data_IF_857851732257
#
_entry.id   IF_857851732257
#
_cell.length_a   1.000
_cell.length_b   1.000
_cell.length_c   1.000
_cell.angle_alpha   90.00
_cell.angle_beta   90.00
_cell.angle_gamma   90.00
#
_symmetry.space_group_name_H-M   'P 1'
#
loop_
_entity.id
_entity.type
_entity.pdbx_description
1 polymer ?
#
# COMPACT_ATOMS: atom_id res chain seq x y z
N UNK A 1 -8.71 -18.82 43.47
CA UNK A 1 -8.32 -19.65 42.07
C UNK A 1 -8.77 -20.83 42.72
N UNK A 2 -9.39 -21.65 41.55
CA UNK A 2 -10.17 -23.20 42.09
C UNK A 2 -9.11 -24.41 40.98
N UNK A 3 -8.56 -24.88 42.06
CA UNK A 3 -8.07 -25.68 41.42
C UNK A 3 -8.92 -26.88 41.91
N UNK A 4 -8.87 -27.92 40.57
CA UNK A 4 -9.97 -28.66 41.14
C UNK A 4 -9.80 -30.12 40.02
N UNK A 5 -9.73 -31.51 40.70
CA UNK A 5 -8.81 -32.61 39.95
C UNK A 5 -10.19 -33.52 39.87
N UNK A 6 -9.92 -34.62 39.18
CA UNK A 6 -10.69 -35.86 38.96
C UNK A 6 -10.47 -36.77 40.34
N UNK A 7 -11.09 -36.92 41.01
CA UNK A 7 -11.31 -38.11 42.36
C UNK A 7 -11.55 -39.80 41.84
N UNK A 8 -10.64 -40.25 42.84
CA UNK A 8 -11.11 -41.45 42.44
C UNK A 8 -11.04 -42.22 43.95
N UNK A 9 -12.00 -43.06 44.31
CA UNK A 9 -11.72 -44.25 45.70
C UNK A 9 -11.38 -45.63 45.36
N UNK A 10 -10.77 -46.18 46.19
CA UNK A 10 -10.23 -47.53 46.21
C UNK A 10 -11.52 -48.94 45.91
N UNK A 11 -11.14 -49.63 45.26
CA UNK A 11 -12.38 -50.39 45.00
C UNK A 11 -12.09 -52.04 45.76
N UNK A 12 -10.94 -52.04 46.47
CA UNK A 12 -10.45 -53.58 46.58
C UNK A 12 -10.79 -53.85 47.93
N UNK A 13 -10.89 -52.62 48.62
CA UNK A 13 -11.21 -52.97 50.49
C UNK A 13 -10.49 -51.45 51.06
N UNK A 14 -10.26 -51.78 52.46
CA UNK A 14 -10.26 -50.75 53.26
C UNK A 14 -8.52 -50.58 53.60
N UNK A 15 -8.22 -49.26 53.79
CA UNK A 15 -6.31 -49.74 54.06
C UNK A 15 -6.53 -48.55 55.42
N UNK A 16 -5.39 -49.06 56.03
CA UNK A 16 -4.32 -47.87 56.66
C UNK A 16 -4.52 -46.71 56.11
N UNK A 17 -4.04 -45.48 56.79
CA UNK A 17 -3.93 -43.99 56.23
C UNK A 17 -2.17 -43.93 55.59
N UNK A 18 -1.82 -45.09 55.85
CA UNK A 18 -0.23 -45.07 54.95
C UNK A 18 -0.37 -45.94 54.01
N UNK A 19 -1.36 -47.28 53.91
CA UNK A 19 -1.83 -48.08 52.78
C UNK A 19 -2.48 -47.52 51.68
N UNK A 20 -3.38 -46.25 52.33
CA UNK A 20 -4.39 -45.70 51.47
C UNK A 20 -3.25 -44.27 50.49
N UNK A 21 -2.65 -44.10 51.34
CA UNK A 21 -1.64 -43.08 50.45
C UNK A 21 -0.34 -43.72 49.68
N UNK A 22 -0.36 -44.79 49.58
CA UNK A 22 0.83 -45.50 49.10
C UNK A 22 -0.30 -46.33 47.99
N UNK A 23 -1.49 -46.39 47.96
CA UNK A 23 -2.50 -46.91 46.93
C UNK A 23 -2.39 -45.21 45.77
N UNK A 24 -3.11 -44.70 46.57
CA UNK A 24 -3.08 -43.29 45.70
C UNK A 24 -2.17 -42.53 44.87
N UNK A 25 -0.62 -42.62 45.73
CA UNK A 25 0.60 -42.45 45.16
C UNK A 25 0.93 -43.55 43.85
N UNK A 26 0.56 -44.95 43.90
CA UNK A 26 0.85 -45.89 43.19
C UNK A 26 -0.16 -45.69 41.86
N UNK A 27 -0.85 -45.16 41.88
CA UNK A 27 -2.51 -45.44 41.02
C UNK A 27 -2.86 -44.32 40.28
N UNK A 28 -2.45 -43.19 41.53
CA UNK A 28 -2.91 -42.12 41.13
C UNK A 28 -2.08 -40.56 41.42
N UNK A 29 -2.72 -39.65 41.71
CA UNK A 29 -1.35 -38.28 42.19
C UNK A 29 -1.11 -38.45 43.74
N UNK A 30 -2.16 -38.21 44.99
CA UNK A 30 -1.97 -38.72 46.07
C UNK A 30 -3.00 -38.83 46.71
N UNK A 31 -3.49 -38.74 47.83
CA UNK A 31 -4.37 -38.57 48.57
C UNK A 31 -5.36 -37.40 48.38
N UNK A 32 -6.30 -37.09 48.39
CA UNK A 32 -7.07 -35.89 48.10
C UNK A 32 -7.03 -34.75 49.00
N UNK A 33 -6.13 -33.26 48.42
CA UNK A 33 -6.07 -32.43 48.89
C UNK A 33 -7.26 -31.13 48.51
N UNK A 34 -7.96 -31.27 49.40
CA UNK A 34 -9.46 -30.32 49.37
C UNK A 34 -9.11 -29.05 49.44
N UNK A 35 -9.50 -28.11 48.12
CA UNK A 35 -8.91 -27.03 48.34
C UNK A 35 -9.78 -25.88 48.82
N UNK A 36 -11.62 -26.59 48.73
CA UNK A 36 -12.53 -25.05 49.29
C UNK A 36 -13.76 -25.96 49.24
N UNK A 37 -14.77 -25.38 49.33
CA UNK A 37 -16.31 -25.86 49.76
C UNK A 37 -16.74 -26.17 49.06
N UNK A 38 -16.57 -25.94 47.94
CA UNK A 38 -17.16 -26.76 46.50
C UNK A 38 -16.95 -28.06 46.21
N UNK A 39 -15.95 -28.51 46.48
CA UNK A 39 -15.42 -29.47 46.41
C UNK A 39 -15.51 -30.49 47.41
N UNK A 40 -15.89 -30.19 48.33
CA UNK A 40 -16.52 -30.67 49.54
C UNK A 40 -17.94 -31.20 49.03
N UNK A 41 -18.83 -29.99 48.51
CA UNK A 41 -20.01 -30.36 47.97
C UNK A 41 -19.78 -31.63 46.99
N UNK A 42 -19.28 -31.28 45.90
CA UNK A 42 -19.03 -32.73 44.91
C UNK A 42 -18.95 -33.80 45.36
N UNK A 43 -17.72 -34.09 45.94
CA UNK A 43 -16.74 -35.43 46.53
C UNK A 43 -18.31 -35.80 47.78
N UNK A 44 -19.12 -34.96 48.12
CA UNK A 44 -20.64 -35.42 48.73
C UNK A 44 -21.41 -36.01 47.91
N UNK A 45 -21.72 -35.41 47.17
CA UNK A 45 -22.62 -35.58 45.55
C UNK A 45 -22.03 -37.03 45.09
N UNK A 46 -20.62 -37.32 44.76
CA UNK A 46 -20.89 -37.98 43.97
C UNK A 46 -19.77 -39.40 44.51
N UNK A 47 -19.44 -39.58 45.05
CA UNK A 47 -18.70 -40.67 46.04
C UNK A 47 -20.55 -41.20 46.76
N UNK A 48 -19.96 -43.12 47.15
CA UNK A 48 -21.61 -43.94 47.53
C UNK A 48 -20.74 -43.38 49.13
N UNK A 49 -22.06 -43.40 49.89
CA UNK A 49 -21.73 -43.83 51.30
C UNK A 49 -21.25 -45.25 52.00
N UNK A 50 -20.14 -45.10 52.50
CA UNK A 50 -19.35 -46.02 53.16
C UNK A 50 -19.65 -46.17 54.60
N UNK A 51 -19.86 -47.32 55.68
CA UNK A 51 -19.92 -47.56 56.60
C UNK A 51 -18.34 -46.93 57.61
N UNK A 52 -17.25 -47.02 57.12
CA UNK A 52 -16.24 -46.45 57.49
C UNK A 52 -15.39 -45.39 56.87
N UNK A 53 -16.85 -44.77 56.37
CA UNK A 53 -16.00 -43.53 55.26
C UNK A 53 -14.44 -43.23 55.10
N UNK A 54 -13.43 -42.66 54.82
CA UNK A 54 -12.53 -41.80 53.57
C UNK A 54 -11.60 -41.10 54.11
N UNK A 55 -10.55 -42.07 53.37
CA UNK A 55 -8.93 -41.04 54.32
C UNK A 55 -8.87 -39.82 53.03
N UNK A 56 -8.70 -38.72 54.17
CA UNK A 56 -8.16 -37.32 53.06
C UNK A 56 -6.79 -37.15 53.35
N UNK A 57 -6.06 -36.22 52.35
CA UNK A 57 -4.77 -36.22 52.47
C UNK A 57 -3.98 -35.20 53.70
N UNK A 58 -5.00 -34.96 54.92
CA UNK A 58 -4.30 -34.53 56.15
C UNK A 58 -4.24 -35.04 57.04
N UNK A 59 -2.88 -34.91 57.73
CA UNK A 59 -2.42 -35.78 58.73
C UNK A 59 -1.35 -34.73 59.41
N UNK A 60 -1.28 -34.84 61.22
CA UNK A 60 -0.99 -34.22 61.81
C UNK A 60 0.66 -34.35 61.89
N UNK A 61 1.09 -33.48 62.01
CA UNK A 61 2.94 -33.50 61.47
C UNK A 61 3.84 -32.96 62.68
N UNK A 62 4.46 -32.69 63.78
CA UNK A 62 4.89 -32.32 64.87
C UNK A 62 3.88 -30.76 65.46
N UNK A 63 2.54 -31.70 65.46
CA UNK A 63 1.43 -31.07 66.28
C UNK A 63 0.28 -29.81 65.47
N UNK A 64 1.20 -30.07 64.05
CA UNK A 64 -0.05 -29.27 63.23
C UNK A 64 -0.42 -30.06 61.89
N UNK A 65 -1.27 -29.64 61.56
CA UNK A 65 -2.50 -30.19 60.72
C UNK A 65 -1.89 -29.78 59.24
N UNK A 66 -1.38 -30.97 58.41
CA UNK A 66 -0.95 -30.47 57.01
C UNK A 66 -1.30 -31.29 56.05
N UNK A 67 -1.37 -30.72 54.75
CA UNK A 67 -1.93 -31.34 53.70
C UNK A 67 -0.60 -31.92 53.09
N UNK A 68 -0.45 -33.64 53.20
CA UNK A 68 0.33 -34.58 52.63
C UNK A 68 1.04 -34.32 51.47
N UNK A 69 0.16 -34.12 50.51
CA UNK A 69 0.94 -34.02 49.03
C UNK A 69 1.55 -32.89 48.86
N UNK A 70 0.65 -31.74 49.28
CA UNK A 70 1.20 -30.23 49.11
C UNK A 70 2.54 -30.06 50.12
N UNK A 71 2.38 -30.67 50.87
CA UNK A 71 3.16 -29.91 52.11
C UNK A 71 3.16 -28.83 52.95
N UNK A 72 1.47 -28.18 52.72
CA UNK A 72 1.31 -26.75 53.31
C UNK A 72 0.54 -27.12 54.61
N UNK A 73 0.84 -26.21 55.53
CA UNK A 73 0.08 -26.47 56.49
C UNK A 73 -1.52 -26.01 56.22
N UNK A 74 -2.01 -26.51 56.98
CA UNK A 74 -4.26 -26.19 57.29
C UNK A 74 -4.23 -24.87 57.48
N UNK A 75 -5.02 -24.00 56.58
CA UNK A 75 -5.44 -22.73 57.19
C UNK A 75 -6.80 -22.69 57.47
N UNK A 76 -7.05 -22.04 58.56
CA UNK A 76 -8.38 -21.49 59.15
C UNK A 76 -9.47 -21.85 58.60
N UNK A 77 -9.17 -20.99 56.93
CA UNK A 77 -9.83 -20.46 56.13
C UNK A 77 -10.69 -21.64 55.47
N UNK A 78 -9.50 -23.07 55.52
CA UNK A 78 -9.62 -24.25 54.98
C UNK A 78 -10.35 -25.30 56.03
N UNK A 79 -10.38 -24.82 56.69
CA UNK A 79 -10.30 -25.78 57.79
C UNK A 79 -12.27 -26.17 57.99
N UNK A 80 -12.31 -27.60 57.71
CA UNK A 80 -13.74 -28.27 57.66
C UNK A 80 -14.26 -29.45 58.40
N UNK A 81 -13.69 -28.87 60.24
CA UNK A 81 -14.17 -30.24 61.20
C UNK A 81 -15.73 -30.39 61.45
N UNK A 82 -15.82 -31.55 61.86
CA UNK A 82 -16.88 -31.21 62.31
C UNK A 82 -17.33 -30.74 63.90
N UNK A 83 -18.18 -30.94 64.65
CA UNK A 83 -18.99 -30.02 65.80
C UNK A 83 -18.20 -30.88 66.98
N UNK A 84 -17.01 -30.14 67.31
CA UNK A 84 -16.20 -30.98 68.84
C UNK A 84 -14.58 -31.63 68.23
N UNK A 85 -14.46 -31.59 66.94
CA UNK A 85 -13.40 -32.01 66.65
C UNK A 85 -12.03 -31.31 66.10
N UNK A 86 -11.11 -31.12 66.05
CA UNK A 86 -10.40 -32.62 66.25
C UNK A 86 -10.32 -32.39 68.16
N UNK A 87 -11.22 -34.08 68.26
CA UNK A 87 -10.97 -34.35 69.60
C UNK A 87 -9.90 -34.91 70.56
N UNK A 88 -9.30 -35.58 69.26
CA UNK A 88 -8.01 -36.49 70.01
C UNK A 88 -8.42 -37.48 71.12
N UNK A 89 -9.96 -37.91 71.34
CA UNK A 89 -10.67 -38.80 72.22
C UNK A 89 -9.81 -40.34 72.62
N UNK A 90 -8.66 -40.92 71.62
CA UNK A 90 -8.44 -42.21 71.77
C UNK A 90 -6.91 -41.99 71.75
N UNK A 91 -6.13 -40.80 72.41
CA UNK A 91 -4.60 -40.68 72.02
C UNK A 91 -4.32 -40.91 70.58
N UNK A 92 -3.28 -40.27 69.94
CA UNK A 92 -2.75 -40.72 68.56
C UNK A 92 -3.58 -40.73 67.52
N UNK A 93 -4.61 -39.76 67.08
CA UNK A 93 -5.70 -39.51 66.09
C UNK A 93 -5.06 -38.33 65.32
N UNK A 94 -3.52 -38.93 64.48
CA UNK A 94 -3.21 -38.07 64.12
C UNK A 94 -3.92 -38.17 62.80
N UNK A 95 -4.76 -38.19 61.67
CA UNK A 95 -5.18 -38.60 60.72
C UNK A 95 -6.31 -38.26 60.38
N UNK A 96 -6.92 -37.90 59.47
CA UNK A 96 -8.15 -37.29 59.20
C UNK A 96 -9.23 -38.06 57.93
N UNK A 97 -10.17 -38.30 58.38
CA UNK A 97 -11.27 -38.75 57.42
C UNK A 97 -12.15 -37.76 57.32
N UNK A 98 -13.10 -38.00 56.32
CA UNK A 98 -14.17 -36.72 55.48
C UNK A 98 -15.66 -37.93 56.11
N UNK A 99 -16.68 -37.49 56.65
CA UNK A 99 -17.84 -37.40 56.36
C UNK A 99 -18.76 -37.70 55.06
N UNK A 100 -18.53 -38.38 53.88
CA UNK A 100 -19.15 -38.42 52.78
C UNK A 100 -21.01 -39.20 52.95
N UNK A 101 -21.71 -38.15 52.87
CA UNK A 101 -23.30 -38.91 53.14
C UNK A 101 -23.53 -39.34 54.38
N UNK A 102 -23.03 -38.66 55.20
CA UNK A 102 -23.54 -38.66 56.75
C UNK A 102 -25.11 -38.32 57.20
N UNK A 103 -25.58 -38.80 57.67
CA UNK A 103 -27.08 -37.87 58.11
C UNK A 103 -26.89 -36.52 58.94
N UNK A 104 -25.80 -36.34 59.67
CA UNK A 104 -25.87 -34.82 60.27
C UNK A 104 -24.13 -34.93 59.82
N UNK A 105 -23.92 -33.47 59.66
CA UNK A 105 -22.51 -33.51 59.09
C UNK A 105 -21.57 -33.61 57.76
N UNK A 106 -22.13 -33.80 56.99
CA UNK A 106 -22.05 -34.63 55.52
C UNK A 106 -20.36 -33.58 55.21
N UNK A 107 -19.38 -34.46 54.60
CA UNK A 107 -18.56 -33.65 54.16
C UNK A 107 -17.30 -33.03 54.95
N UNK A 108 -18.26 -33.10 56.40
CA UNK A 108 -16.93 -32.70 57.85
C UNK A 108 -16.22 -33.71 57.85
N UNK A 109 -15.33 -32.80 58.85
CA UNK A 109 -14.12 -33.78 59.29
C UNK A 109 -13.74 -34.02 60.58
N UNK A 110 -13.35 -35.87 60.17
CA UNK A 110 -13.00 -36.05 61.95
C UNK A 110 -11.39 -36.96 62.35
N UNK A 111 -10.71 -36.25 63.27
CA UNK A 111 -9.26 -36.70 63.66
C UNK A 111 -9.59 -38.43 63.80
N UNK A 112 -8.65 -39.91 63.82
CA UNK A 112 -8.90 -40.75 63.57
C UNK A 112 -7.82 -41.27 63.67
N UNK A 113 -7.11 -42.50 64.71
CA UNK A 113 -5.99 -42.91 64.35
C UNK A 113 -5.70 -43.95 63.09
N UNK A 114 -4.77 -43.51 62.82
CA UNK A 114 -4.47 -44.03 61.33
C UNK A 114 -4.25 -45.27 60.92
N UNK A 115 -4.21 -46.10 62.08
CA UNK A 115 -4.09 -47.91 62.17
C UNK A 115 -5.83 -47.90 61.76
N UNK A 116 -6.80 -47.19 61.48
CA UNK A 116 -8.14 -47.45 61.36
C UNK A 116 -7.78 -47.80 59.84
N UNK A 117 -8.92 -48.65 59.33
CA UNK A 117 -9.05 -48.84 58.16
C UNK A 117 -10.74 -48.31 57.24
N UNK A 118 -10.07 -47.86 56.45
CA UNK A 118 -10.86 -46.76 55.27
C UNK A 118 -10.68 -46.91 54.14
N UNK A 119 -11.75 -46.26 53.33
CA UNK A 119 -11.41 -46.40 51.85
C UNK A 119 -10.33 -44.95 51.72
N UNK A 120 -9.58 -45.36 50.85
CA UNK A 120 -8.70 -44.33 50.22
C UNK A 120 -9.30 -43.23 49.34
N UNK A 121 -9.59 -42.16 49.42
CA UNK A 121 -9.91 -40.96 48.50
C UNK A 121 -8.72 -40.49 47.83
N UNK A 122 -8.18 -40.27 46.56
CA UNK A 122 -7.24 -39.91 45.63
C UNK A 122 -7.59 -39.07 44.91
N UNK A 123 -6.88 -38.17 44.14
CA UNK A 123 -7.23 -37.02 43.07
C UNK A 123 -6.13 -37.17 42.33
N UNK A 124 -6.29 -36.62 40.56
CA UNK A 124 -5.73 -36.65 40.05
C UNK A 124 -5.70 -35.60 38.87
N UNK A 125 -4.71 -35.06 38.67
CA UNK A 125 -4.52 -33.93 37.58
C UNK A 125 -5.33 -34.56 36.28
N UNK A 126 -6.52 -33.63 35.91
CA UNK A 126 -7.17 -33.81 35.28
C UNK A 126 -6.45 -32.83 33.16
N UNK A 127 -5.20 -32.34 33.75
CA UNK A 127 -4.96 -31.48 33.06
C UNK A 127 -3.57 -32.59 32.53
N UNK A 128 -3.02 -32.73 31.57
CA UNK A 128 -2.03 -33.25 30.42
C UNK A 128 -1.59 -32.35 29.46
N UNK A 129 -0.65 -33.06 29.13
CA UNK A 129 0.33 -32.22 27.95
C UNK A 129 -0.06 -31.12 26.60
N UNK A 130 -1.07 -32.17 26.35
CA UNK A 130 -1.71 -32.01 24.87
C UNK A 130 -3.25 -31.29 24.46
N UNK A 131 -3.91 -31.74 26.21
CA UNK A 131 -5.25 -31.48 25.70
C UNK A 131 -5.99 -30.24 25.56
N UNK A 132 -4.94 -29.29 25.21
CA UNK A 132 -5.56 -27.53 25.38
C UNK A 132 -5.21 -27.51 23.94
N UNK A 133 -4.63 -28.95 23.07
CA UNK A 133 -3.67 -28.61 21.88
C UNK A 133 -2.31 -27.53 21.63
N UNK A 134 -1.63 -27.56 22.18
CA UNK A 134 -0.73 -26.84 22.52
C UNK A 134 -0.88 -25.04 22.04
N UNK A 135 -2.15 -24.74 21.94
CA UNK A 135 -3.03 -23.73 21.71
C UNK A 135 -3.36 -22.93 22.87
N UNK A 136 -3.48 -23.48 23.96
CA UNK A 136 -4.00 -23.01 25.48
C UNK A 136 -3.08 -23.41 26.91
N UNK A 137 -3.51 -22.75 27.80
CA UNK A 137 -3.32 -23.37 28.86
C UNK A 137 -4.54 -23.91 29.34
N UNK A 138 -3.82 -25.56 30.14
CA UNK A 138 -5.13 -26.28 30.86
C UNK A 138 -5.32 -25.67 32.21
N UNK A 139 -6.54 -25.32 32.43
CA UNK A 139 -7.21 -25.02 33.52
C UNK A 139 -8.20 -26.57 34.73
N UNK A 140 -7.36 -26.53 35.50
CA UNK A 140 -7.84 -27.89 36.31
C UNK A 140 -9.35 -27.27 37.17
N UNK A 141 -10.62 -28.02 36.90
CA UNK A 141 -12.00 -27.54 37.30
C UNK A 141 -12.77 -28.85 38.47
N UNK A 142 -13.58 -28.57 38.93
CA UNK A 142 -14.23 -29.68 39.56
C UNK A 142 -14.47 -30.84 38.80
N UNK A 143 -13.98 -32.04 38.93
CA UNK A 143 -14.21 -33.34 38.35
C UNK A 143 -13.71 -33.08 36.86
N UNK A 144 -12.83 -32.48 36.73
CA UNK A 144 -12.82 -32.14 34.93
C UNK A 144 -11.42 -30.88 34.73
N UNK A 145 -11.23 -30.64 33.55
CA UNK A 145 -10.48 -29.77 33.33
C UNK A 145 -11.02 -28.68 31.78
N UNK A 146 -10.83 -27.03 32.09
CA UNK A 146 -11.03 -26.40 30.67
C UNK A 146 -9.39 -25.88 30.23
N UNK A 147 -9.91 -25.30 29.45
CA UNK A 147 -8.60 -24.81 28.09
C UNK A 147 -9.22 -23.08 28.23
N UNK A 148 -7.79 -22.55 28.45
CA UNK A 148 -7.78 -20.99 28.24
C UNK A 148 -6.71 -20.91 27.05
N UNK A 149 -7.72 -20.74 25.73
CA UNK A 149 -6.70 -20.79 24.52
C UNK A 149 -6.22 -19.11 24.55
N UNK A 150 -5.00 -19.62 23.56
CA UNK A 150 -4.25 -18.49 23.34
C UNK A 150 -4.75 -17.52 22.17
N UNK A 151 -4.43 -16.16 21.86
CA UNK A 151 -4.93 -15.22 21.09
C UNK A 151 -4.85 -15.97 19.49
N UNK A 152 -6.19 -15.61 18.85
CA UNK A 152 -6.42 -16.98 17.36
C UNK A 152 -6.87 -18.22 17.71
N UNK A 153 -7.23 -18.99 18.46
CA UNK A 153 -7.55 -19.79 18.60
C UNK A 153 -8.59 -20.17 19.71
N UNK A 154 -9.70 -21.26 19.41
CA UNK A 154 -11.54 -21.22 20.02
C UNK A 154 -11.54 -22.75 20.06
N UNK A 155 -13.00 -22.88 20.71
CA UNK A 155 -13.40 -24.24 21.13
C UNK A 155 -13.06 -24.83 22.39
N UNK A 156 -13.22 -25.84 23.23
CA UNK A 156 -13.52 -26.55 24.40
C UNK A 156 -11.54 -26.95 24.55
N UNK A 157 -11.10 -27.78 23.35
CA UNK A 157 -10.11 -27.79 23.20
C UNK A 157 -8.68 -26.93 22.33
N UNK A 158 -8.91 -25.66 22.38
CA UNK A 158 -8.48 -24.61 21.31
C UNK A 158 -7.92 -25.46 20.39
N UNK A 159 -8.78 -26.45 19.32
CA UNK A 159 -8.05 -26.81 18.42
C UNK A 159 -8.77 -26.04 16.96
N UNK A 160 -9.85 -24.97 17.16
CA UNK A 160 -10.19 -24.38 15.93
C UNK A 160 -9.11 -23.00 15.76
N UNK A 161 -9.23 -22.86 14.72
CA UNK A 161 -8.60 -22.05 14.59
C UNK A 161 -9.45 -20.23 14.26
N UNK A 162 -9.35 -19.51 14.66
CA UNK A 162 -9.79 -17.56 14.21
C UNK A 162 -9.47 -17.63 12.53
N UNK A 163 -10.60 -17.58 11.88
CA UNK A 163 -10.79 -17.34 10.52
C UNK A 163 -11.21 -16.02 9.80
N UNK A 164 -10.41 -15.45 9.27
CA UNK A 164 -11.09 -13.80 8.35
C UNK A 164 -11.58 -14.46 7.45
N UNK A 165 -12.10 -13.07 7.05
CA UNK A 165 -12.84 -13.18 5.68
C UNK A 165 -12.11 -13.47 4.33
N UNK A 166 -12.69 -14.46 3.31
CA UNK A 166 -11.37 -14.71 1.78
C UNK A 166 -11.51 -13.71 1.55
N UNK A 167 -10.04 -13.11 1.53
CA UNK A 167 -9.80 -12.04 0.12
C UNK A 167 -9.92 -12.32 -0.92
N UNK A 168 -10.67 -11.34 -2.19
CA UNK A 168 -10.97 -11.29 -3.57
C UNK A 168 -10.58 -10.39 -4.17
N UNK A 169 -9.04 -10.02 -3.82
CA UNK A 169 -8.60 -8.99 -4.79
C UNK A 169 -8.84 -8.66 -6.23
N UNK A 170 -9.36 -7.35 -6.98
CA UNK A 170 -9.44 -7.18 -8.04
C UNK A 170 -8.07 -6.25 -8.23
N UNK A 171 -7.71 -7.17 -10.21
CA UNK A 171 -6.37 -6.07 -10.30
C UNK A 171 -4.89 -6.48 -9.45
N UNK A 172 -4.95 -6.56 -8.72
CA UNK A 172 -3.87 -7.13 -7.75
C UNK A 172 -3.55 -8.29 -7.58
N UNK A 173 -1.60 -8.85 -7.80
CA UNK A 173 -1.62 -10.05 -7.17
C UNK A 173 -1.15 -9.97 -5.77
N UNK A 174 -1.64 -11.46 -5.12
CA UNK A 174 -1.80 -11.84 -4.09
C UNK A 174 -0.74 -13.11 -3.71
N UNK A 175 0.03 -13.26 -3.13
CA UNK A 175 0.70 -14.63 -2.58
C UNK A 175 -0.12 -14.34 -1.23
N UNK A 176 -0.24 -15.67 -0.72
CA UNK A 176 -0.63 -15.76 0.67
C UNK A 176 0.36 -17.20 1.52
N UNK A 177 0.50 -16.61 2.82
CA UNK A 177 1.12 -17.65 3.13
C UNK A 177 0.28 -18.24 4.67
N UNK A 178 -0.12 -19.44 4.92
CA UNK A 178 -1.37 -20.08 5.40
C UNK A 178 -0.36 -20.90 6.60
N UNK A 179 -0.46 -20.70 8.18
CA UNK A 179 0.45 -21.26 8.68
C UNK A 179 -0.21 -22.64 9.53
N UNK A 180 -2.07 -22.34 9.58
CA UNK A 180 -2.51 -22.96 10.25
C UNK A 180 -3.86 -23.94 9.31
N UNK A 181 -4.64 -22.32 9.03
CA UNK A 181 -5.03 -23.39 7.91
C UNK A 181 -5.79 -21.87 6.66
N UNK A 182 -6.27 -22.17 5.65
CA UNK A 182 -6.33 -20.80 4.64
C UNK A 182 -7.36 -19.83 5.40
N UNK A 183 -6.69 -18.67 5.12
CA UNK A 183 -7.69 -17.26 5.65
C UNK A 183 -7.33 -17.89 7.10
N UNK A 184 -6.96 -18.53 8.07
CA UNK A 184 -6.57 -18.81 9.20
C UNK A 184 -5.73 -17.69 9.84
N UNK A 185 -5.86 -17.42 11.65
CA UNK A 185 -5.17 -16.80 12.12
C UNK A 185 -3.62 -16.48 12.05
N UNK A 186 -2.99 -15.59 11.67
CA UNK A 186 -1.41 -15.13 11.59
C UNK A 186 -1.56 -15.93 10.27
N UNK A 187 -2.51 -16.03 9.14
CA UNK A 187 -2.24 -15.85 7.78
C UNK A 187 -1.76 -14.34 7.39
N UNK A 188 -0.61 -14.75 6.49
CA UNK A 188 -0.18 -13.60 5.76
C UNK A 188 -0.45 -13.79 4.25
N UNK A 189 -0.73 -11.86 3.78
CA UNK A 189 -1.13 -12.24 2.40
C UNK A 189 -0.32 -11.02 1.79
N UNK A 190 0.35 -11.07 0.89
CA UNK A 190 1.19 -10.16 0.24
C UNK A 190 1.14 -9.57 -1.23
N UNK A 191 0.49 -8.45 -1.02
CA UNK A 191 0.04 -7.43 -2.43
C UNK A 191 1.19 -7.31 -3.13
N UNK A 192 0.75 -7.19 -4.49
CA UNK A 192 1.77 -6.60 -5.39
C UNK A 192 1.01 -5.86 -6.77
N UNK A 193 1.45 -4.63 -6.81
CA UNK A 193 0.62 -4.04 -8.22
C UNK A 193 1.60 -4.39 -9.28
N UNK A 194 0.73 -4.24 -10.70
CA UNK A 194 1.35 -4.63 -11.88
C UNK A 194 2.39 -3.30 -12.45
N UNK A 195 3.81 -3.59 -12.91
CA UNK A 195 4.86 -2.36 -13.49
C UNK A 195 3.38 -1.37 -14.03
N UNK A 196 4.05 -0.14 -13.85
CA UNK A 196 3.73 1.10 -13.87
C UNK A 196 2.05 1.64 -13.00
N UNK A 197 1.64 0.77 -12.46
CA UNK A 197 0.82 1.00 -10.52
C UNK A 197 1.41 0.83 -9.57
N UNK A 198 1.18 2.52 -9.28
CA UNK A 198 1.49 2.36 -7.38
C UNK A 198 0.63 1.68 -6.36
N UNK A 199 1.19 0.80 -5.36
CA UNK A 199 0.18 0.20 -4.66
C UNK A 199 0.13 1.79 -3.67
N UNK A 200 -1.42 1.95 -2.83
CA UNK A 200 -1.75 2.73 -2.01
C UNK A 200 -2.60 1.62 -0.97
N UNK A 201 -2.18 1.99 0.18
CA UNK A 201 -2.27 1.15 1.30
C UNK A 201 -0.90 -0.03 2.09
N UNK A 202 -1.73 -0.85 2.87
CA UNK A 202 -0.37 -1.42 3.51
C UNK A 202 -0.34 -2.78 2.39
N UNK A 203 1.43 -2.82 1.95
CA UNK A 203 1.31 -4.38 1.24
C UNK A 203 1.37 -5.66 1.54
N UNK A 204 1.14 -5.71 3.13
CA UNK A 204 1.09 -7.25 3.90
C UNK A 204 -0.02 -6.81 4.36
N UNK A 205 -1.09 -7.90 4.23
CA UNK A 205 -2.27 -8.20 5.14
C UNK A 205 -1.96 -9.55 6.21
N UNK A 206 -2.43 -9.28 8.00
CA UNK A 206 -2.50 -10.68 8.20
C UNK A 206 -3.82 -10.32 9.35
N UNK A 207 -4.08 -11.74 9.37
CA UNK A 207 -5.22 -12.14 10.07
C UNK A 207 -5.18 -12.19 11.46
N UNK A 208 -5.75 -11.45 12.26
CA UNK A 208 -5.63 -10.97 13.54
C UNK A 208 -6.22 -11.91 14.02
N UNK A 209 -6.31 -12.06 15.53
CA UNK A 209 -7.15 -12.51 16.46
C UNK A 209 -8.54 -12.28 16.53
N UNK A 210 -8.73 -11.10 16.78
CA UNK A 210 -10.07 -10.30 15.92
C UNK A 210 -10.78 -10.54 15.44
N UNK A 211 -10.45 -11.83 14.36
CA UNK A 211 -11.29 -12.40 13.13
C UNK A 211 -11.10 -10.79 11.98
N UNK A 212 -10.31 -10.65 12.53
CA UNK A 212 -9.94 -9.16 11.46
C UNK A 212 -8.86 -9.19 10.35
N UNK A 213 -8.84 -8.70 9.02
CA UNK A 213 -7.45 -8.30 8.50
C UNK A 213 -6.69 -6.92 9.64
N UNK A 214 -5.53 -7.07 9.18
CA UNK A 214 -4.97 -6.06 10.17
C UNK A 214 -5.31 -4.60 8.82
N UNK A 215 -5.51 -4.86 7.92
CA UNK A 215 -5.70 -3.38 6.78
C UNK A 215 -6.93 -4.00 5.69
N UNK A 216 -7.41 -2.78 4.80
CA UNK A 216 -8.18 -3.13 4.19
C UNK A 216 -6.94 -3.70 2.66
N UNK A 217 -8.04 -4.45 2.06
CA UNK A 217 -7.06 -4.90 1.07
C UNK A 217 -6.41 -3.31 -0.32
N UNK A 218 -5.30 -3.01 -0.42
CA UNK A 218 -4.22 -2.06 -1.06
C UNK A 218 -5.15 -2.01 -2.56
N UNK A 219 -5.52 -0.63 -2.81
CA UNK A 219 -5.76 -0.45 -3.69
C UNK A 219 -4.18 0.04 -4.95
N UNK A 220 -4.37 -0.54 -6.19
CA UNK A 220 -3.17 -0.42 -7.36
C UNK A 220 -4.09 1.17 -8.09
N UNK A 221 -2.68 2.35 -8.36
CA UNK A 221 -3.64 3.57 -8.99
C UNK A 221 -1.93 3.59 -9.94
N UNK A 222 -2.97 4.00 -11.15
CA UNK A 222 -1.62 4.26 -12.09
C UNK A 222 -0.55 5.13 -11.59
N UNK A 223 0.21 5.08 -12.31
CA UNK A 223 1.68 6.09 -11.90
C UNK A 223 1.35 7.19 -13.03
N UNK A 224 1.08 8.56 -12.09
CA UNK A 224 0.88 10.18 -12.89
C UNK A 224 1.82 10.64 -13.49
N UNK A 225 2.06 11.27 -14.73
CA UNK A 225 3.17 12.03 -15.06
C UNK A 225 2.93 13.24 -14.79
N UNK A 226 3.91 14.25 -15.43
CA UNK A 226 3.43 15.91 -14.96
C UNK A 226 2.68 16.05 -16.21
N UNK A 227 1.51 17.14 -15.77
CA UNK A 227 0.81 17.68 -16.49
C UNK A 227 0.92 18.28 -17.82
N UNK A 228 0.78 18.04 -18.92
CA UNK A 228 1.12 18.59 -20.40
C UNK A 228 0.32 19.94 -20.31
N UNK A 229 0.55 21.29 -21.17
CA UNK A 229 0.03 22.36 -21.24
C UNK A 229 0.57 22.42 -22.72
N UNK A 230 -0.74 23.03 -23.67
CA UNK A 230 -0.53 22.88 -25.34
C UNK A 230 0.62 23.71 -25.74
N UNK A 231 1.66 23.43 -26.40
CA UNK A 231 2.45 24.51 -27.03
C UNK A 231 1.70 25.47 -27.65
N UNK A 232 2.12 27.06 -27.19
CA UNK A 232 1.84 28.02 -28.46
C UNK A 232 1.97 28.05 -29.74
N UNK A 233 0.59 28.28 -30.19
CA UNK A 233 0.60 27.82 -31.52
C UNK A 233 0.17 26.56 -31.81
N UNK A 234 0.08 25.68 -30.47
CA UNK A 234 -0.32 24.29 -31.54
C UNK A 234 -1.52 23.77 -30.59
N UNK A 235 -1.50 22.22 -30.30
CA UNK A 235 -2.79 21.59 -29.61
C UNK A 235 -1.99 20.15 -29.77
N UNK A 236 -2.35 19.37 -28.68
CA UNK A 236 -2.52 18.05 -28.84
C UNK A 236 -3.66 17.35 -28.41
N UNK A 237 -3.90 15.94 -28.66
CA UNK A 237 -4.89 15.13 -28.38
C UNK A 237 -4.41 13.77 -27.68
N UNK A 238 -5.13 13.58 -26.53
CA UNK A 238 -4.13 12.48 -25.46
C UNK A 238 -5.17 11.37 -25.69
N UNK A 239 -4.68 9.92 -25.48
CA UNK A 239 -5.65 8.71 -25.09
C UNK A 239 -5.33 8.70 -23.72
N UNK A 240 -6.11 8.38 -22.38
CA UNK A 240 -6.37 8.17 -21.30
C UNK A 240 -6.72 7.11 -20.84
N UNK A 241 -6.01 5.78 -21.13
CA UNK A 241 -6.63 4.13 -20.68
C UNK A 241 -6.49 4.14 -19.10
N UNK A 242 -6.07 4.80 -18.56
CA UNK A 242 -5.69 4.44 -16.84
C UNK A 242 -6.01 5.74 -16.00
N UNK A 243 -6.32 6.79 -16.43
CA UNK A 243 -6.88 7.95 -15.95
C UNK A 243 -5.81 9.14 -16.99
N UNK A 244 -6.14 10.74 -16.59
CA UNK A 244 -5.84 11.98 -17.34
C UNK A 244 -4.15 11.81 -16.94
N UNK A 245 -3.49 12.09 -17.92
CA UNK A 245 -1.98 11.77 -17.46
C UNK A 245 -1.04 10.42 -16.77
N UNK A 246 -1.83 9.69 -17.06
CA UNK A 246 -1.24 8.36 -15.95
C UNK A 246 -0.53 7.83 -16.91
N UNK A 247 0.13 6.44 -16.16
CA UNK A 247 0.72 5.34 -17.23
C UNK A 247 0.41 4.96 -18.72
N UNK A 248 0.92 5.13 -20.17
CA UNK A 248 0.51 4.40 -21.14
C UNK A 248 -0.46 5.41 -21.33
N UNK A 249 -0.59 6.79 -20.92
CA UNK A 249 -1.54 7.63 -21.43
C UNK A 249 -0.48 8.05 -22.86
N UNK A 250 -0.89 8.44 -24.14
CA UNK A 250 -0.01 9.16 -25.06
C UNK A 250 -0.79 10.21 -25.42
N UNK A 251 0.09 11.15 -25.90
CA UNK A 251 -0.48 12.47 -25.98
C UNK A 251 0.31 12.62 -27.93
N UNK A 252 -0.60 13.20 -28.95
CA UNK A 252 -0.36 13.40 -30.18
C UNK A 252 -0.32 15.05 -30.14
N UNK A 253 1.09 15.60 -30.75
CA UNK A 253 0.87 17.21 -30.79
C UNK A 253 0.75 17.59 -31.96
N UNK A 254 -0.03 18.82 -32.52
CA UNK A 254 -0.31 19.25 -33.74
C UNK A 254 0.51 20.95 -33.68
N UNK A 255 1.17 21.32 -34.69
CA UNK A 255 0.75 23.24 -35.14
C UNK A 255 -0.39 23.44 -35.98
N UNK A 256 -0.78 24.75 -35.49
CA UNK A 256 -1.44 25.42 -36.08
C UNK A 256 -1.29 25.78 -38.00
N UNK A 257 -1.67 25.91 -38.92
CA UNK A 257 -1.06 26.45 -40.36
C UNK A 257 0.33 27.68 -40.30
N UNK A 258 1.13 27.38 -40.58
CA UNK A 258 2.01 27.67 -40.86
C UNK A 258 3.14 27.95 -40.16
N UNK A 259 2.92 27.21 -38.83
CA UNK A 259 3.90 26.16 -37.80
C UNK A 259 4.29 25.43 -38.32
N UNK A 260 5.53 25.26 -37.80
CA UNK A 260 6.14 23.47 -37.85
C UNK A 260 6.64 22.66 -36.50
N UNK A 261 6.54 22.26 -36.13
CA UNK A 261 6.64 21.23 -35.18
C UNK A 261 7.87 20.82 -34.78
N UNK A 262 8.45 21.04 -33.76
CA UNK A 262 9.99 21.14 -33.19
C UNK A 262 10.01 19.96 -31.69
N UNK A 263 10.92 18.86 -32.10
CA UNK A 263 10.79 17.73 -31.36
C UNK A 263 9.87 16.53 -31.96
N UNK A 264 9.37 16.00 -30.73
CA UNK A 264 8.56 14.17 -30.47
C UNK A 264 7.13 14.81 -30.89
N UNK A 265 6.47 13.95 -31.98
CA UNK A 265 5.09 14.73 -32.27
C UNK A 265 4.41 13.74 -31.08
N UNK A 266 4.52 12.86 -30.75
CA UNK A 266 3.65 11.65 -29.87
C UNK A 266 4.71 11.40 -28.37
N UNK A 267 3.77 11.83 -27.65
CA UNK A 267 4.63 11.54 -25.98
C UNK A 267 3.86 10.73 -25.19
N UNK A 268 4.68 9.09 -24.55
CA UNK A 268 3.69 8.68 -23.44
C UNK A 268 4.31 8.56 -22.34
N UNK A 269 3.59 8.80 -21.29
CA UNK A 269 3.43 8.68 -19.88
C UNK A 269 3.89 6.94 -19.43
N UNK A 270 5.32 7.20 -18.98
CA UNK A 270 6.31 5.59 -18.65
C UNK A 270 5.64 5.05 -17.19
N UNK A 271 6.05 3.78 -17.04
CA UNK A 271 5.81 3.15 -15.22
C UNK A 271 6.73 4.21 -14.46
N UNK A 272 7.81 4.94 -14.79
CA UNK A 272 8.44 5.24 -13.77
C UNK A 272 8.29 7.20 -13.65
N UNK A 273 6.53 7.11 -14.15
CA UNK A 273 6.08 8.62 -14.30
C UNK A 273 6.66 9.77 -15.10
N UNK A 274 7.41 9.43 -15.69
CA UNK A 274 7.92 10.86 -16.52
C UNK A 274 7.31 10.46 -17.82
N UNK A 275 7.50 11.99 -18.87
CA UNK A 275 7.12 11.59 -20.43
C UNK A 275 8.37 11.05 -21.08
N UNK A 276 8.29 10.00 -22.03
CA UNK A 276 9.31 9.69 -22.89
C UNK A 276 10.05 10.96 -23.53
N UNK A 277 9.42 12.21 -23.34
CA UNK A 277 10.61 13.15 -23.74
C UNK A 277 9.68 14.79 -23.87
N UNK A 278 10.57 15.83 -23.64
CA UNK A 278 10.22 17.28 -23.49
C UNK A 278 9.00 17.55 -24.21
N UNK A 279 8.38 18.17 -24.01
CA UNK A 279 7.03 18.62 -24.92
C UNK A 279 8.20 19.33 -25.92
N UNK A 280 7.43 19.31 -27.34
CA UNK A 280 7.59 19.83 -28.46
C UNK A 280 7.29 20.73 -28.46
N UNK A 281 7.88 22.15 -29.17
CA UNK A 281 7.74 23.69 -29.80
C UNK A 281 7.03 24.10 -30.75
N UNK A 282 6.27 24.60 -31.45
CA UNK A 282 5.86 25.58 -32.66
C UNK A 282 6.45 26.44 -32.84
N UNK A 283 7.07 26.25 -33.93
CA UNK A 283 8.09 27.74 -34.32
C UNK A 283 7.63 27.96 -36.14
N UNK A 284 7.10 29.62 -35.79
CA UNK A 284 6.59 29.93 -37.69
C UNK A 284 7.76 29.36 -38.83
N UNK A 285 7.31 28.70 -39.57
CA UNK A 285 8.07 28.37 -40.70
C UNK A 285 8.86 29.53 -41.61
N UNK A 286 9.60 29.39 -42.17
CA UNK A 286 10.76 30.40 -42.08
C UNK A 286 10.92 30.63 -43.76
N UNK A 287 10.74 31.84 -44.48
CA UNK A 287 11.12 31.85 -45.80
C UNK A 287 12.96 32.03 -45.86
N UNK A 288 12.84 32.25 -47.24
CA UNK A 288 14.12 32.85 -47.41
C UNK A 288 14.56 34.00 -47.30
N UNK A 289 15.73 34.39 -46.45
CA UNK A 289 15.79 35.96 -45.98
C UNK A 289 16.09 36.76 -48.05
N UNK A 290 15.30 37.73 -47.16
CA UNK A 290 15.57 38.58 -48.41
C UNK A 290 16.32 39.90 -48.15
N UNK A 291 16.81 40.48 -49.63
CA UNK A 291 17.40 41.95 -49.97
C UNK A 291 16.92 42.46 -50.86
N UNK A 292 17.08 44.03 -50.17
CA UNK A 292 16.83 45.15 -51.08
C UNK A 292 17.35 44.86 -52.46
N UNK A 293 16.66 44.86 -54.04
CA UNK A 293 17.15 44.72 -55.39
C UNK A 293 18.21 46.51 -55.35
N UNK A 294 18.88 46.30 -56.53
CA UNK A 294 19.75 47.19 -56.83
C UNK A 294 18.58 48.55 -57.19
N UNK A 295 19.19 50.02 -56.85
CA UNK A 295 18.75 50.85 -56.82
C UNK A 295 17.45 51.31 -56.13
N UNK A 296 16.90 49.97 -55.15
CA UNK A 296 16.06 49.89 -54.44
C UNK A 296 16.20 49.99 -52.87
N UNK A 297 14.92 49.74 -52.09
CA UNK A 297 14.39 49.86 -50.47
C UNK A 297 13.88 48.72 -50.35
N UNK A 298 14.13 48.11 -49.27
CA UNK A 298 13.01 47.21 -48.45
C UNK A 298 12.48 47.40 -46.98
N UNK A 299 11.55 47.66 -47.47
CA UNK A 299 10.83 47.73 -45.65
C UNK A 299 10.09 46.38 -45.42
N UNK A 300 10.51 45.39 -44.61
CA UNK A 300 9.96 44.44 -43.79
C UNK A 300 8.74 44.55 -42.84
N UNK A 301 7.96 44.09 -42.20
CA UNK A 301 6.85 43.96 -41.11
C UNK A 301 6.93 42.34 -40.80
N UNK A 302 7.68 41.63 -39.70
CA UNK A 302 7.68 40.67 -38.84
C UNK A 302 6.48 40.50 -37.63
N UNK A 303 5.43 39.61 -37.81
CA UNK A 303 4.86 39.06 -37.12
C UNK A 303 5.33 38.15 -35.88
N UNK A 304 5.85 37.39 -36.30
CA UNK A 304 6.20 35.76 -35.74
C UNK A 304 7.78 35.81 -35.70
N UNK A 305 9.14 36.53 -35.68
CA UNK A 305 9.85 36.61 -36.07
C UNK A 305 10.61 37.02 -37.20
N UNK A 306 11.81 37.23 -37.40
CA UNK A 306 12.44 37.28 -39.19
C UNK A 306 12.30 36.86 -40.14
N UNK A 307 11.75 37.28 -40.96
CA UNK A 307 11.24 36.67 -42.45
C UNK A 307 10.48 35.63 -41.80
N UNK A 308 9.96 35.31 -41.31
CA UNK A 308 8.75 34.07 -40.74
C UNK A 308 7.41 34.14 -41.49
N UNK A 309 6.56 33.29 -41.23
CA UNK A 309 5.05 33.62 -42.03
C UNK A 309 3.80 34.71 -41.56
N UNK A 310 3.47 34.70 -42.49
CA UNK A 310 2.91 35.79 -42.55
C UNK A 310 3.59 37.20 -42.77
N UNK A 311 5.26 36.74 -42.78
CA UNK A 311 5.98 38.45 -42.88
C UNK A 311 5.66 39.09 -43.99
N UNK A 312 5.26 40.19 -44.40
CA UNK A 312 5.51 41.18 -45.60
C UNK A 312 5.86 42.49 -45.72
N UNK A 313 6.69 42.20 -47.35
CA UNK A 313 8.18 42.66 -47.15
C UNK A 313 7.18 44.06 -48.59
N UNK A 314 7.84 44.94 -48.22
CA UNK A 314 7.07 46.09 -49.54
C UNK A 314 8.46 46.62 -50.20
N UNK A 315 8.82 46.91 -51.42
CA UNK A 315 9.70 47.00 -52.44
C UNK A 315 9.63 48.48 -52.90
N UNK A 316 10.64 48.88 -52.89
CA UNK A 316 10.65 50.70 -53.93
C UNK A 316 11.73 50.78 -54.02
N UNK A 317 11.70 51.58 -55.09
CA UNK A 317 12.83 52.21 -56.30
C UNK A 317 13.23 53.57 -55.26
N UNK A 318 14.58 53.58 -55.74
CA UNK A 318 15.32 55.07 -55.54
C UNK A 318 14.46 56.28 -56.67
N UNK A 319 14.72 57.68 -56.15
CA UNK A 319 14.33 58.40 -57.32
C UNK A 319 15.19 58.08 -58.69
N UNK A 320 14.41 58.37 -60.21
CA UNK A 320 15.09 57.97 -61.54
C UNK A 320 15.23 56.32 -61.46
N UNK A 321 14.28 55.43 -60.43
CA UNK A 321 13.97 54.27 -61.02
C UNK A 321 12.07 53.86 -60.87
N UNK A 322 11.98 53.17 -61.54
CA UNK A 322 10.87 52.51 -61.76
C UNK A 322 10.46 51.23 -60.93
N UNK A 323 9.86 50.94 -60.21
CA UNK A 323 9.60 49.59 -59.91
C UNK A 323 9.06 48.77 -60.84
N UNK A 324 9.60 47.87 -61.15
CA UNK A 324 8.84 46.53 -62.04
C UNK A 324 8.23 45.03 -61.64
N UNK A 325 7.08 44.41 -61.39
CA UNK A 325 6.63 43.74 -60.83
C UNK A 325 5.51 44.33 -59.52
N UNK A 326 5.11 43.38 -58.79
CA UNK A 326 4.17 43.61 -57.74
C UNK A 326 5.03 44.19 -56.65
N UNK A 327 4.38 45.30 -55.93
CA UNK A 327 5.25 45.58 -54.83
C UNK A 327 5.58 45.01 -53.16
N UNK A 328 5.02 44.19 -53.04
CA UNK A 328 4.68 43.11 -51.46
C UNK A 328 4.71 41.81 -52.18
N UNK A 329 5.56 41.19 -51.01
CA UNK A 329 5.88 40.26 -50.56
C UNK A 329 5.19 39.44 -49.68
N UNK A 330 4.45 38.10 -49.25
CA UNK A 330 4.47 37.55 -48.36
C UNK A 330 5.03 36.73 -48.25
N UNK A 331 5.24 36.40 -46.73
CA UNK A 331 5.52 34.20 -46.56
C UNK A 331 4.95 33.41 -46.27
N UNK A 332 4.63 32.75 -46.84
CA UNK A 332 3.79 31.50 -47.05
C UNK A 332 4.02 30.61 -46.01
N UNK A 333 2.71 29.78 -45.70
CA UNK A 333 3.12 28.59 -44.90
C UNK A 333 3.95 27.33 -45.46
N UNK A 334 4.17 27.21 -46.53
CA UNK A 334 5.18 26.54 -47.39
C UNK A 334 6.51 26.92 -47.38
N UNK A 335 6.89 28.31 -46.38
CA UNK A 335 8.34 28.58 -46.40
C UNK A 335 8.86 29.16 -47.56
N UNK A 336 7.63 29.74 -48.67
CA UNK A 336 8.37 30.30 -49.74
C UNK A 336 7.21 32.02 -49.77
N UNK A 337 7.69 32.92 -50.32
CA UNK A 337 7.38 34.09 -50.93
C UNK A 337 6.81 33.77 -52.06
N UNK A 338 4.99 34.59 -51.98
CA UNK A 338 4.19 35.10 -52.75
C UNK A 338 4.82 35.88 -54.04
N UNK A 339 4.74 34.93 -55.05
CA UNK A 339 5.20 35.90 -56.50
C UNK A 339 6.26 35.87 -56.75
N UNK A 340 6.97 36.56 -58.19
CA UNK A 340 8.70 36.82 -58.71
C UNK A 340 8.89 37.87 -57.97
N UNK A 341 9.88 38.10 -57.58
CA UNK A 341 10.95 38.97 -56.87
C UNK A 341 10.69 40.93 -57.78
N UNK A 342 10.58 41.77 -57.55
CA UNK A 342 10.87 42.64 -58.49
C UNK A 342 11.95 43.64 -58.40
N UNK A 343 12.07 44.07 -59.73
CA UNK A 343 13.45 45.12 -59.57
C UNK A 343 13.16 46.22 -60.41
N UNK A 344 14.40 47.05 -60.08
CA UNK A 344 14.18 48.69 -60.30
C UNK A 344 14.68 49.16 -61.88
N UNK A 345 14.51 49.42 -62.37
CA UNK A 345 14.58 49.44 -63.84
C UNK A 345 14.55 51.24 -63.85
N UNK A 346 16.25 51.97 -64.57
CA UNK A 346 15.87 52.97 -64.62
C UNK A 346 14.74 53.86 -65.30
N UNK A 347 14.32 55.17 -65.00
CA UNK A 347 13.16 55.69 -65.96
C UNK A 347 13.84 56.06 -67.29
N UNK A 348 13.05 55.63 -68.08
CA UNK A 348 13.56 56.11 -69.77
C UNK A 348 13.02 57.81 -70.20
N UNK A 349 14.26 58.56 -70.58
CA UNK A 349 13.97 60.08 -70.82
C UNK A 349 13.84 59.81 -72.57
N UNK A 350 13.46 60.65 -73.32
CA UNK A 350 12.99 60.92 -74.87
C UNK A 350 14.22 60.59 -75.47
N UNK A 351 14.32 59.87 -76.48
CA UNK A 351 15.28 59.97 -77.04
C UNK A 351 15.84 60.87 -77.71
N UNK A 352 17.26 61.21 -77.78
CA UNK A 352 17.51 62.45 -78.09
C UNK A 352 18.63 62.20 -79.77
N UNK A 353 18.20 62.88 -80.61
CA UNK A 353 18.85 63.48 -81.82
C UNK A 353 19.78 64.28 -82.06
N UNK A 354 20.87 63.30 -82.94
CA UNK A 354 21.38 64.43 -82.85
C UNK A 354 20.77 65.73 -84.02
N UNK A 355 21.32 67.44 -83.66
CA UNK A 355 20.80 68.83 -84.96
C UNK A 355 21.76 68.65 -86.02
N UNK A 356 20.90 68.32 -87.08
CA UNK A 356 21.57 68.65 -88.62
C UNK A 356 22.69 69.62 -88.35
N UNK A 357 23.41 69.24 -89.38
CA UNK A 357 25.22 69.39 -88.67
C UNK A 357 25.76 69.56 -87.59
N UNK A 358 25.61 69.00 -86.45
CA UNK A 358 25.60 68.72 -85.42
C UNK A 358 25.96 67.37 -84.84
N UNK A 359 26.68 67.01 -83.67
CA UNK A 359 27.37 66.05 -83.08
C UNK A 359 26.30 65.85 -81.42
N UNK A 360 26.27 64.32 -81.46
CA UNK A 360 25.27 64.06 -80.17
C UNK A 360 26.56 63.58 -79.39
N UNK A 361 27.19 63.68 -78.60
CA UNK A 361 27.85 62.75 -77.40
C UNK A 361 26.82 62.74 -76.02
N UNK A 362 26.33 61.52 -75.80
CA UNK A 362 25.89 61.00 -74.60
C UNK A 362 26.54 59.98 -73.70
N UNK A 363 26.76 60.29 -72.92
CA UNK A 363 27.08 59.18 -71.60
C UNK A 363 26.04 58.50 -70.47
N UNK A 364 25.99 57.35 -70.94
CA UNK A 364 24.59 56.78 -70.30
C UNK A 364 25.00 55.87 -69.14
N UNK A 365 24.70 56.56 -67.53
CA UNK A 365 25.20 55.72 -66.48
C UNK A 365 24.55 53.98 -66.29
N UNK A 366 23.28 54.52 -66.59
CA UNK A 366 21.77 53.19 -66.12
C UNK A 366 21.60 52.82 -67.18
N UNK A 367 21.98 53.10 -68.24
CA UNK A 367 21.38 52.64 -70.26
C UNK A 367 21.22 53.46 -70.83
N UNK A 368 20.57 53.05 -72.06
CA UNK A 368 20.48 53.95 -73.51
C UNK A 368 19.34 55.02 -72.96
N UNK A 369 19.85 56.52 -72.88
CA UNK A 369 18.94 57.36 -72.69
C UNK A 369 17.67 57.32 -71.34
N UNK A 370 18.53 57.13 -70.20
CA UNK A 370 17.48 56.89 -68.98
C UNK A 370 18.18 57.59 -68.00
N UNK A 371 17.09 57.65 -67.01
CA UNK A 371 17.92 58.58 -66.16
C UNK A 371 19.40 58.60 -65.35
N UNK A 372 19.53 59.83 -65.09
CA UNK A 372 21.41 60.32 -65.38
C UNK A 372 22.06 60.64 -66.57
N UNK A 373 21.41 60.25 -67.96
CA UNK A 373 22.13 60.08 -68.81
C UNK A 373 22.11 61.86 -69.29
N UNK A 374 23.46 62.07 -69.63
CA UNK A 374 23.86 63.05 -70.00
C UNK A 374 24.71 63.42 -71.25
N UNK A 375 23.88 64.50 -72.17
CA UNK A 375 23.98 64.43 -73.60
C UNK A 375 24.55 65.85 -74.04
N UNK A 376 26.07 66.03 -74.87
CA UNK A 376 26.45 67.06 -75.21
C UNK A 376 26.21 66.97 -76.37
N UNK A 377 25.47 68.69 -76.81
CA UNK A 377 25.58 68.73 -78.30
C UNK A 377 26.82 69.63 -79.01
N UNK A 378 27.28 69.25 -79.95
CA UNK A 378 28.26 70.18 -80.71
C UNK A 378 28.09 70.29 -82.02
N UNK A 379 28.61 71.41 -82.80
CA UNK A 379 28.41 71.84 -84.13
C UNK A 379 29.68 71.18 -85.26
N UNK A 380 29.76 71.26 -86.31
CA UNK A 380 30.32 71.08 -87.43
C UNK A 380 31.48 72.26 -87.29
N UNK A 381 32.21 72.58 -87.75
CA UNK A 381 33.63 74.06 -87.82
C UNK A 381 32.02 74.11 -89.29
N UNK A 382 32.08 75.95 -88.88
CA UNK A 382 31.64 76.81 -89.35
C UNK A 382 29.98 76.77 -89.19
N UNK A 383 29.25 76.48 -88.41
CA UNK A 383 27.67 76.24 -87.73
C UNK A 383 28.17 76.70 -86.45
N UNK A 384 26.95 76.82 -85.72
CA UNK A 384 26.54 77.45 -84.60
C UNK A 384 25.70 76.64 -83.59
N UNK A 385 25.49 76.34 -82.68
CA UNK A 385 24.47 75.78 -81.94
C UNK A 385 22.93 77.26 -81.40
N UNK A 386 22.07 76.80 -81.80
CA UNK A 386 21.19 77.99 -81.68
C UNK A 386 19.87 77.17 -80.69
#
# INVERSE_FOLDING_TARGET
>A
EVSAWTYHYSDQGDYTWEQARNYCQTFFTDLVAIQNKQEIGYLNETLPFHGRYYWIGIRKLGGTWTWVGTKKVLTKEAENWAAGEPNNRRSNQDCVEIYIKRQLESGKWNDEPCNRRKKALCYRASCQPFLCSQHGECVETIGNYSCECYPGFHGPECKDVVQCAKLEPKGVCMNCSHPYRDFGYNSTCMFRCQEGFKQQGEGTLRCLASQQWSADIPTCTAVTCPQLAAPERGRFNCSHPHGIFTFNSTCAFSCQEGFELLGMWSLQCTAGGVWTGPPPQCKAITCPVLSAPDWGQLNCSHIYGDFTFGSTCVFSCQTGFALVGMESRECTATGTWTGDFPHCEAIACPVLSAPDWGQLNCSHIYGDFTFGSTCVFSCQTGFALV
#
